data_IF_849773034762
#
_entry.id   IF_849773034762
#
_cell.length_a   1.000
_cell.length_b   1.000
_cell.length_c   1.000
_cell.angle_alpha   90.00
_cell.angle_beta   90.00
_cell.angle_gamma   90.00
#
_symmetry.space_group_name_H-M   'P 1'
#
loop_
_entity.id
_entity.type
_entity.pdbx_description
1 polymer ?
#
# COMPACT_ATOMS: atom_id res chain seq x y z
N UNK A 1 10.15 -7.56 24.80
CA UNK A 1 9.16 -7.93 24.30
C UNK A 1 10.01 -7.19 22.47
N UNK A 2 9.69 -8.45 21.60
CA UNK A 2 10.34 -8.00 20.56
C UNK A 2 9.63 -6.79 19.69
N UNK A 3 10.36 -5.93 18.89
CA UNK A 3 9.96 -4.65 19.39
C UNK A 3 10.12 -5.03 17.77
N UNK A 4 8.38 -4.48 17.10
CA UNK A 4 7.73 -4.41 16.00
C UNK A 4 8.65 -3.38 15.22
N UNK A 5 9.18 -3.58 14.21
CA UNK A 5 9.54 -2.71 13.76
C UNK A 5 8.53 -2.04 12.80
N UNK A 6 8.58 -0.82 13.09
CA UNK A 6 7.29 -0.34 12.57
C UNK A 6 7.76 0.11 10.73
N UNK A 7 7.01 -0.81 9.81
CA UNK A 7 7.23 -0.96 8.75
C UNK A 7 6.15 0.62 8.19
N UNK A 8 7.07 1.26 7.07
CA UNK A 8 6.37 2.53 6.82
C UNK A 8 5.92 1.86 5.64
N UNK A 9 4.46 2.13 5.56
CA UNK A 9 3.41 1.97 5.04
C UNK A 9 3.22 2.97 4.07
N UNK A 10 3.08 3.25 2.59
CA UNK A 10 2.45 3.74 1.61
C UNK A 10 1.16 3.08 1.22
N UNK A 11 0.30 3.92 0.60
CA UNK A 11 -1.24 3.84 -0.11
C UNK A 11 -1.40 4.65 -0.71
N UNK A 12 -1.73 3.57 -2.33
CA UNK A 12 -1.95 4.51 -3.32
C UNK A 12 -3.62 4.22 -3.69
N UNK A 13 -4.58 5.54 -3.52
CA UNK A 13 -5.72 5.28 -3.63
C UNK A 13 -6.33 5.80 -5.10
N UNK A 14 -6.79 5.18 -6.09
CA UNK A 14 -7.29 5.45 -7.33
C UNK A 14 -8.78 5.05 -7.37
N UNK A 15 -9.33 6.21 -7.46
CA UNK A 15 -10.68 6.25 -7.95
C UNK A 15 -11.44 6.46 -8.73
N UNK A 16 -11.10 5.78 -10.15
CA UNK A 16 -11.96 5.23 -11.30
C UNK A 16 -13.48 5.94 -11.56
N UNK A 17 -14.16 6.15 -12.10
CA UNK A 17 -15.48 5.53 -12.56
C UNK A 17 -16.42 4.54 -12.49
N UNK A 18 -15.70 3.53 -12.72
CA UNK A 18 -15.62 2.01 -12.41
C UNK A 18 -15.68 1.15 -11.43
N UNK A 19 -14.73 1.58 -10.62
CA UNK A 19 -14.19 0.92 -9.18
C UNK A 19 -13.15 2.05 -8.49
N UNK A 20 -12.74 1.84 -7.22
CA UNK A 20 -11.80 1.98 -6.37
C UNK A 20 -10.65 1.16 -6.35
N UNK A 21 -9.84 1.24 -6.51
CA UNK A 21 -8.41 0.37 -6.31
C UNK A 21 -7.44 1.25 -5.44
N UNK A 22 -7.18 0.39 -4.35
CA UNK A 22 -6.20 1.05 -3.36
C UNK A 22 -4.84 -0.18 -3.45
N UNK A 23 -3.68 0.13 -3.40
CA UNK A 23 -1.85 -0.62 -3.61
C UNK A 23 -1.58 -0.22 -2.43
N UNK A 24 -0.67 -1.06 -1.62
CA UNK A 24 -0.52 -0.81 -0.50
C UNK A 24 1.54 -1.28 -0.85
N UNK A 25 1.89 -0.49 -0.57
CA UNK A 25 3.50 -0.70 -0.62
C UNK A 25 4.40 -0.48 0.51
N UNK A 26 5.48 -1.50 1.14
CA UNK A 26 6.64 -0.70 1.85
C UNK A 26 7.64 -0.14 1.49
N UNK A 27 7.49 0.72 2.28
CA UNK A 27 8.69 1.84 1.69
C UNK A 27 10.39 1.36 2.64
N UNK A 28 11.17 1.05 1.56
CA UNK A 28 12.30 0.31 2.25
C UNK A 28 13.23 2.13 2.51
N UNK A 29 14.24 1.18 3.11
CA UNK A 29 15.35 2.25 4.05
C UNK A 29 16.26 2.76 2.51
N UNK A 30 15.96 2.64 1.25
CA UNK A 30 16.42 3.17 0.38
C UNK A 30 15.91 3.72 -0.72
N UNK A 31 14.49 3.80 0.13
CA UNK A 31 13.75 4.79 -0.95
C UNK A 31 12.56 4.06 -1.73
N UNK A 32 12.86 2.77 -1.99
CA UNK A 32 12.38 1.43 -2.68
C UNK A 32 11.04 1.32 -2.44
N UNK A 33 10.11 1.26 -2.75
CA UNK A 33 8.49 0.85 -2.43
C UNK A 33 8.37 -0.90 -3.23
N UNK A 34 8.28 -1.49 -2.06
CA UNK A 34 8.03 -2.90 -2.58
C UNK A 34 6.06 -3.19 -2.30
N UNK A 35 5.68 -3.11 -3.04
CA UNK A 35 4.31 -3.62 -3.28
C UNK A 35 4.08 -5.12 -2.99
N UNK A 36 2.83 -4.81 -1.79
CA UNK A 36 2.59 -6.37 -1.02
C UNK A 36 1.01 -5.95 -0.49
N UNK A 37 0.50 -5.44 -1.25
CA UNK A 37 -0.97 -5.66 -1.49
C UNK A 37 -1.91 -5.01 -2.21
N UNK A 38 -2.78 -5.65 -2.69
CA UNK A 38 -4.10 -4.64 -3.84
C UNK A 38 -5.33 -5.34 -3.18
N UNK A 39 -5.98 -3.93 -3.35
CA UNK A 39 -7.56 -4.49 -3.51
C UNK A 39 -8.52 -3.41 -4.34
N UNK A 40 -9.45 -3.92 -4.74
CA UNK A 40 -10.56 -3.07 -5.47
C UNK A 40 -12.21 -3.34 -5.38
N UNK A 41 -12.62 -2.61 -5.50
CA UNK A 41 -14.34 -2.29 -5.37
C UNK A 41 -14.96 -2.17 -6.37
N UNK A 42 -15.60 -2.52 -7.11
CA UNK A 42 -16.55 -2.25 -8.15
C UNK A 42 -17.88 -1.31 -7.42
N UNK A 43 -18.02 -0.19 -8.00
CA UNK A 43 -19.09 0.90 -8.29
C UNK A 43 -20.58 0.10 -7.93
#
# INVERSE_FOLDING_TARGET
MAKKSDKKLVVGLDIGTSKVVALVGELHTDGAIEVIGIGSHPS
#
